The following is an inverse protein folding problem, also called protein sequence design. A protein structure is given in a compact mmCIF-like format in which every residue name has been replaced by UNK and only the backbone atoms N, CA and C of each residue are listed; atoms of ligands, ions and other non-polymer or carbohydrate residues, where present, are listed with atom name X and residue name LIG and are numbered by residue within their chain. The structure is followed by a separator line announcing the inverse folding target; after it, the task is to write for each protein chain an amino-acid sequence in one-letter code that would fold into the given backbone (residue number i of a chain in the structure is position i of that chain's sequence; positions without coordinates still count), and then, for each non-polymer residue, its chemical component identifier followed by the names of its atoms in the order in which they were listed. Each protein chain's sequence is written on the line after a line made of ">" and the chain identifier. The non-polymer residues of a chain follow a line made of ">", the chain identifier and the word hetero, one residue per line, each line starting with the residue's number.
data_IF_545957994929
#
_entry.id   IF_545957994929
#
_cell.length_a   1.000
_cell.length_b   1.000
_cell.length_c   1.000
_cell.angle_alpha   90.00
_cell.angle_beta   90.00
_cell.angle_gamma   90.00
#
_symmetry.space_group_name_H-M   'P 1'
#
loop_
_entity.id
_entity.type
_entity.pdbx_description
1 polymer ?
#
# COMPACT_ATOMS: atom_id res chain seq x y z
N UNK A 1 10.92 -22.34 -11.80
CA UNK A 1 11.41 -22.47 -10.20
C UNK A 1 10.63 -21.61 -9.38
N UNK A 2 10.07 -21.97 -8.59
CA UNK A 2 9.20 -21.03 -7.67
C UNK A 2 10.06 -21.28 -6.37
N UNK A 3 10.71 -19.66 -6.13
CA UNK A 3 10.91 -19.34 -4.69
C UNK A 3 9.68 -19.46 -4.18
N UNK A 4 10.06 -20.30 -2.81
CA UNK A 4 8.77 -20.62 -1.93
C UNK A 4 9.89 -19.91 -1.00
N UNK A 5 9.48 -18.47 -0.85
CA UNK A 5 9.57 -17.37 0.77
C UNK A 5 10.25 -16.43 0.09
N UNK A 6 8.99 -15.32 -0.64
CA UNK A 6 9.62 -13.94 -0.70
C UNK A 6 8.79 -13.31 0.42
N UNK A 7 9.35 -12.24 0.88
CA UNK A 7 9.75 -11.87 2.17
C UNK A 7 9.07 -10.19 1.40
N UNK A 8 7.81 -9.36 1.65
CA UNK A 8 7.74 -8.18 1.09
C UNK A 8 7.94 -7.05 1.81
N UNK A 9 8.43 -6.08 1.65
CA UNK A 9 8.68 -4.60 2.42
C UNK A 9 8.30 -3.50 1.87
N UNK A 10 7.55 -3.12 2.40
CA UNK A 10 6.53 -2.11 2.07
C UNK A 10 7.32 -0.61 3.26
N UNK A 11 7.64 0.66 2.56
CA UNK A 11 8.35 1.40 3.56
C UNK A 11 7.51 2.97 2.78
N UNK A 12 7.74 3.32 4.34
CA UNK A 12 6.63 4.70 4.47
C UNK A 12 7.58 5.47 5.75
N UNK A 13 7.52 6.93 4.83
CA UNK A 13 8.57 8.05 5.39
C UNK A 13 7.92 9.12 6.11
N UNK A 14 8.23 9.53 7.25
CA UNK A 14 8.22 10.00 7.69
C UNK A 14 9.69 11.72 7.19
N UNK A 15 8.98 12.77 7.01
CA UNK A 15 9.04 14.22 6.79
C UNK A 15 8.69 15.58 7.24
N UNK A 16 8.84 16.34 7.83
CA UNK A 16 8.44 17.57 8.61
C UNK A 16 7.36 17.98 7.73
N UNK A 17 6.64 17.45 6.40
CA UNK A 17 5.28 17.40 5.91
C UNK A 17 4.73 15.49 6.14
N UNK A 18 4.93 15.03 6.88
CA UNK A 18 4.32 13.70 7.47
C UNK A 18 3.16 13.26 7.34
N UNK A 19 2.20 14.03 7.74
CA UNK A 19 0.78 13.92 7.57
C UNK A 19 0.42 13.40 5.58
N UNK A 20 1.07 13.79 4.52
CA UNK A 20 0.74 12.93 3.62
C UNK A 20 1.18 11.99 3.06
N UNK A 21 2.56 11.75 3.52
CA UNK A 21 3.09 10.20 3.07
C UNK A 21 2.49 8.80 3.96
N UNK A 22 2.91 9.28 5.25
CA UNK A 22 1.89 8.07 6.47
C UNK A 22 0.31 8.21 5.33
N UNK A 23 0.23 7.13 5.28
CA UNK A 23 -1.30 6.72 4.74
C UNK A 23 -1.53 5.10 4.69
N UNK A 24 -2.27 4.85 6.20
CA UNK A 24 -3.08 3.62 6.13
C UNK A 24 -3.62 3.28 5.15
N UNK A 25 -4.61 3.91 4.18
CA UNK A 25 -5.10 3.39 3.21
C UNK A 25 -4.09 2.69 1.70
N UNK A 26 -2.39 3.25 1.76
CA UNK A 26 -1.71 3.09 0.94
C UNK A 26 -1.04 1.41 1.67
N UNK A 27 -1.13 1.26 2.78
CA UNK A 27 -0.45 0.14 2.96
C UNK A 27 -1.80 -1.28 3.04
N UNK A 28 -2.77 -0.60 3.50
CA UNK A 28 -3.83 -1.40 2.69
C UNK A 28 -3.92 -2.06 2.06
N UNK A 29 -3.47 -1.26 0.45
CA UNK A 29 -3.48 -1.43 -0.89
C UNK A 29 -2.29 -2.29 -0.82
N UNK A 30 -1.05 -1.89 -0.04
CA UNK A 30 0.30 -2.78 -0.75
C UNK A 30 0.14 -4.47 -0.10
N UNK A 31 -0.54 -4.53 1.39
CA UNK A 31 -0.76 -5.36 2.24
C UNK A 31 -1.82 -6.35 1.17
N UNK A 32 -2.85 -5.97 0.45
CA UNK A 32 -3.95 -7.06 -0.15
C UNK A 32 -3.28 -7.26 -1.54
N UNK A 33 -2.37 -6.56 -1.73
CA UNK A 33 -1.36 -7.65 -2.84
C UNK A 33 -0.39 -8.28 -2.73
N UNK A 34 0.01 -8.02 -1.37
CA UNK A 34 1.39 -8.98 -0.88
C UNK A 34 0.25 -10.20 -0.59
N UNK A 35 -0.35 -10.19 -0.01
CA UNK A 35 -1.12 -11.19 0.63
C UNK A 35 -1.98 -12.13 -0.55
N UNK A 36 -2.42 -11.73 -1.48
CA UNK A 36 -2.61 -11.76 -2.43
C UNK A 36 -1.52 -13.28 -3.36
N UNK A 37 -0.28 -12.48 -3.54
CA UNK A 37 0.89 -13.38 -3.50
C UNK A 37 1.56 -14.41 -2.65
N UNK A 38 0.74 -14.27 -1.48
CA UNK A 38 1.20 -15.16 -0.22
C UNK A 38 2.61 -14.71 0.20
N UNK A 39 2.91 -13.90 0.27
CA UNK A 39 3.81 -13.01 0.48
C UNK A 39 4.16 -12.66 1.62
N UNK A 40 5.40 -12.78 2.83
CA UNK A 40 5.35 -12.50 3.89
C UNK A 40 5.57 -11.02 4.04
N UNK A 41 4.75 -9.39 4.98
CA UNK A 41 5.00 -8.58 4.77
C UNK A 41 5.58 -7.78 5.91
N UNK A 42 6.21 -6.92 6.14
CA UNK A 42 7.15 -6.53 6.67
C UNK A 42 6.75 -4.86 6.31
N UNK A 43 6.63 -3.90 7.60
CA UNK A 43 6.38 -2.69 7.58
C UNK A 43 7.97 -1.85 7.72
N UNK A 44 8.37 -1.09 6.90
CA UNK A 44 9.52 -0.03 7.54
C UNK A 44 8.78 1.37 7.38
N UNK A 45 9.31 2.05 8.25
CA UNK A 45 8.66 3.30 8.36
C UNK A 45 10.75 4.14 8.48
N UNK A 46 10.30 4.49 7.63
CA UNK A 46 12.13 5.46 7.43
C UNK A 46 11.49 6.76 7.72
N UNK A 47 13.15 7.49 7.99
CA UNK A 47 13.63 8.80 8.26
C UNK A 47 12.86 9.29 9.44
N UNK A 48 12.77 8.18 10.68
CA UNK A 48 12.32 8.16 12.25
C UNK A 48 12.97 9.99 12.42
N UNK A 49 14.05 10.02 11.75
CA UNK A 49 14.36 11.24 12.56
C UNK A 49 14.28 12.49 12.63
N UNK A 50 12.92 12.69 11.55
CA UNK A 50 12.38 14.09 10.98
C UNK A 50 11.11 14.35 11.75
N UNK A 51 10.80 13.14 12.66
CA UNK A 51 9.41 13.28 13.86
C UNK A 51 10.16 12.85 15.15
N UNK A 52 9.12 13.56 16.25
CA UNK A 52 9.05 13.15 17.79
C UNK A 52 9.08 11.71 17.71
N UNK A 53 10.01 11.22 19.09
CA UNK A 53 9.34 10.10 19.33
C UNK A 53 8.38 10.10 19.74
N UNK A 54 7.41 10.61 20.10
CA UNK A 54 5.89 10.42 20.87
C UNK A 54 5.00 10.05 19.37
N UNK A 55 5.06 11.34 18.14
CA UNK A 55 4.59 10.98 16.92
C UNK A 55 4.96 9.53 16.20
N UNK A 56 5.94 9.16 16.82
CA UNK A 56 6.91 8.25 16.14
C UNK A 56 5.89 7.00 17.12
N UNK A 57 5.37 6.93 18.21
CA UNK A 57 4.62 5.85 19.09
C UNK A 57 3.69 5.76 18.64
N UNK A 58 2.62 6.92 18.22
CA UNK A 58 1.44 7.20 17.79
C UNK A 58 1.37 6.68 16.73
N UNK A 59 2.29 6.76 15.78
CA UNK A 59 2.32 5.91 14.22
C UNK A 59 2.30 4.15 14.48
N UNK A 60 3.50 4.03 15.42
CA UNK A 60 3.19 2.62 15.74
C UNK A 60 2.34 2.22 16.21
N UNK A 61 1.28 2.43 17.27
CA UNK A 61 0.58 2.35 17.18
C UNK A 61 -0.72 1.86 16.15
N UNK A 62 -0.62 2.98 15.61
CA UNK A 62 -1.89 3.16 14.76
C UNK A 62 -1.48 1.99 13.80
N UNK A 63 -0.28 1.91 13.36
CA UNK A 63 -0.03 0.73 12.21
C UNK A 63 -0.57 -0.92 12.98
N UNK A 64 0.10 -0.99 14.24
CA UNK A 64 -0.12 -2.22 15.54
C UNK A 64 -1.78 -2.42 15.39
N UNK A 65 -2.42 -1.54 15.54
CA UNK A 65 -3.75 -1.54 15.51
C UNK A 65 -4.81 -2.20 14.77
N UNK A 66 -4.21 -1.83 13.48
CA UNK A 66 -4.65 -1.39 11.87
C UNK A 66 -3.98 -2.81 11.40
N UNK A 67 -2.82 -3.05 11.57
CA UNK A 67 -2.40 -4.29 10.98
C UNK A 67 -1.59 -5.62 11.72
N UNK A 68 -2.54 -6.15 12.04
CA UNK A 68 -1.70 -6.87 13.36
C UNK A 68 -0.89 -8.29 13.31
N UNK A 69 -0.12 -8.54 13.95
CA UNK A 69 0.96 -9.22 13.42
C UNK A 69 1.57 -9.04 12.27
N UNK A 70 1.49 -8.06 11.89
CA UNK A 70 2.57 -7.31 10.54
C UNK A 70 4.06 -6.99 11.40
N UNK A 71 5.00 -7.58 11.51
CA UNK A 71 6.35 -6.78 12.04
C UNK A 71 6.52 -5.66 11.56
N UNK A 72 6.76 -4.61 12.41
CA UNK A 72 7.42 -2.92 12.30
C UNK A 72 8.66 -2.80 12.18
N UNK A 73 9.34 -2.18 11.27
CA UNK A 73 10.56 -1.79 11.93
C UNK A 73 10.99 -0.21 11.49
N UNK A 74 11.39 0.21 12.57
CA UNK A 74 12.04 1.68 11.85
C UNK A 74 13.44 1.67 11.55
N UNK A 75 13.54 3.20 10.58
CA UNK A 75 15.00 3.02 9.73
C UNK A 75 15.14 4.76 9.95
N UNK A 76 16.39 5.22 10.71
CA UNK A 76 16.92 6.92 10.13
C UNK A 76 17.93 6.56 9.85
N UNK A 77 18.54 8.13 8.89
CA UNK A 77 19.45 8.12 8.26
C UNK A 77 20.60 8.11 9.55
N UNK A 78 20.64 8.78 11.16
CA UNK A 78 21.37 9.51 11.35
C UNK A 78 21.59 7.99 12.69
N UNK A 79 20.37 7.40 12.52
CA UNK A 79 20.94 6.00 13.77
C UNK A 79 20.94 4.78 12.93
N UNK A 80 21.78 3.60 12.67
CA UNK A 80 22.15 2.33 11.76
C UNK A 80 21.27 1.55 12.64
N UNK A 81 20.92 1.67 13.91
CA UNK A 81 20.31 0.52 15.11
C UNK A 81 19.25 -0.40 14.18
N UNK A 82 18.20 0.54 13.13
CA UNK A 82 16.88 0.08 12.49
C UNK A 82 17.59 -1.27 11.69
N UNK A 83 19.12 -0.32 10.66
CA UNK A 83 19.40 -0.95 9.50
C UNK A 83 20.02 -2.33 9.84
N UNK A 84 20.63 -2.47 11.00
CA UNK A 84 21.00 -3.48 11.39
C UNK A 84 19.80 -4.42 11.48
N UNK A 85 19.39 -4.11 12.25
CA UNK A 85 18.19 -4.96 12.68
C UNK A 85 17.60 -5.47 11.13
N UNK A 86 17.59 -4.69 10.53
CA UNK A 86 16.82 -4.74 8.87
C UNK A 86 17.81 -5.95 8.06
N UNK A 87 19.24 -5.67 8.39
CA UNK A 87 20.26 -6.72 7.63
C UNK A 87 20.31 -7.77 8.36
N UNK A 88 19.83 -7.62 9.44
CA UNK A 88 19.69 -9.54 10.55
C UNK A 88 18.99 -10.09 10.05
N UNK A 89 17.68 -9.21 9.38
CA UNK A 89 16.14 -10.03 9.29
C UNK A 89 16.36 -10.88 7.66
N UNK A 90 17.12 -10.52 6.67
CA UNK A 90 17.58 -10.80 5.31
C UNK A 90 18.29 -11.88 5.80
N UNK A 91 18.07 -13.02 5.50
CA UNK A 91 18.52 -14.88 5.28
C UNK A 91 19.06 -14.72 4.03
N UNK A 92 20.17 -15.35 4.22
CA UNK A 92 21.00 -16.24 3.01
C UNK A 92 19.89 -16.88 1.92
N UNK A 93 19.77 -16.61 0.35
CA UNK A 93 18.99 -16.93 -0.35
C UNK A 93 17.49 -17.14 -0.42
N UNK A 94 16.87 -15.38 0.44
CA UNK A 94 15.76 -15.21 0.67
C UNK A 94 15.78 -13.66 -0.38
N UNK A 95 14.80 -13.69 -1.10
CA UNK A 95 14.50 -12.05 -1.76
C UNK A 95 13.43 -11.18 -1.51
N UNK A 96 14.13 -10.49 -1.28
CA UNK A 96 13.22 -9.84 -0.77
C UNK A 96 13.10 -7.93 -1.78
N UNK A 97 11.82 -7.51 -1.60
CA UNK A 97 11.05 -6.63 -2.17
C UNK A 97 10.52 -5.62 -1.69
N UNK A 98 11.18 -4.11 -2.01
CA UNK A 98 10.50 -2.82 -1.85
C UNK A 98 9.53 -2.14 -2.65
N UNK A 99 8.85 -1.87 -2.20
CA UNK A 99 7.39 -1.31 -1.89
C UNK A 99 7.49 0.17 -1.41
N UNK A 100 6.86 0.71 -1.96
CA UNK A 100 6.66 2.12 -1.51
C UNK A 100 6.75 3.55 -2.29
N UNK A 101 6.49 4.71 -2.41
CA UNK A 101 5.98 6.01 -3.01
C UNK A 101 7.95 6.31 -3.45
N UNK A 102 8.06 7.36 -4.50
CA UNK A 102 9.10 7.69 -4.83
C UNK A 102 9.52 8.85 -3.87
N UNK A 103 10.85 8.95 -2.72
CA UNK A 103 11.31 9.54 -2.31
C UNK A 103 11.13 8.98 -1.29
N UNK A 104 11.03 7.87 -0.62
CA UNK A 104 10.51 7.29 0.29
C UNK A 104 12.01 7.15 1.14
N UNK A 105 13.23 7.26 0.43
CA UNK A 105 14.45 6.78 0.47
C UNK A 105 14.96 5.16 0.53
N UNK A 106 14.24 4.15 -0.25
CA UNK A 106 14.35 2.84 -0.87
C UNK A 106 16.08 2.95 -1.20
N UNK A 107 16.35 3.28 -2.35
CA UNK A 107 17.79 3.56 -3.04
C UNK A 107 18.95 3.73 -1.54
N UNK A 108 18.15 4.87 -0.82
CA UNK A 108 19.31 5.06 0.70
C UNK A 108 19.40 4.14 1.51
N UNK A 109 18.17 2.91 1.36
CA UNK A 109 18.19 1.68 2.21
C UNK A 109 19.42 0.70 1.53
N UNK A 110 19.21 0.57 0.46
CA UNK A 110 19.82 -0.17 -0.20
C UNK A 110 20.90 -0.20 -0.23
N UNK A 111 21.41 1.42 -0.40
CA UNK A 111 22.96 1.67 -0.49
C UNK A 111 23.85 1.02 0.77
N UNK A 112 22.71 1.41 2.14
CA UNK A 112 23.46 1.43 3.26
C UNK A 112 23.33 -0.22 3.50
N UNK A 113 22.20 -0.97 2.99
CA UNK A 113 22.42 -2.87 3.35
C UNK A 113 23.58 -3.25 2.24
N UNK A 114 24.25 -2.33 1.28
CA UNK A 114 25.20 -2.80 0.51
C UNK A 114 26.43 -2.48 0.69
N UNK A 115 26.42 -1.61 1.92
CA UNK A 115 27.43 -0.74 2.43
C UNK A 115 28.29 0.08 1.25
N UNK A 116 27.57 0.67 0.21
CA UNK A 116 28.65 1.15 -0.67
C UNK A 116 27.24 2.19 -1.70
N UNK A 117 27.81 3.46 -2.11
CA UNK A 117 26.67 4.19 -2.99
C UNK A 117 26.55 3.63 -4.07
N UNK A 118 26.10 2.80 -4.14
CA UNK A 118 25.35 2.12 -5.93
C UNK A 118 24.01 2.72 -6.41
N UNK A 119 23.46 3.51 -5.83
CA UNK A 119 22.02 4.07 -6.38
C UNK A 119 22.49 5.38 -6.21
N UNK A 120 21.74 6.56 -7.31
CA UNK A 120 21.99 7.67 -6.56
C UNK A 120 20.83 8.07 -6.06
N UNK A 121 21.20 8.60 -4.85
CA UNK A 121 20.16 9.15 -3.91
C UNK A 121 20.19 10.80 -4.66
N UNK A 122 19.03 11.28 -4.80
CA UNK A 122 18.54 12.71 -4.89
C UNK A 122 18.13 13.25 -3.79
N UNK A 123 18.94 14.70 -3.11
CA UNK A 123 17.76 15.12 -1.95
C UNK A 123 16.79 15.80 -2.88
N UNK A 124 15.81 15.80 -1.96
CA UNK A 124 14.67 16.17 -2.84
C UNK A 124 14.45 18.23 -2.80
N UNK A 125 14.80 18.23 -3.81
CA UNK A 125 14.88 19.08 -3.88
C UNK A 125 13.37 20.18 -3.71
N UNK A 126 13.38 21.34 -2.96
CA UNK A 126 12.27 22.24 -2.52
C UNK A 126 11.29 22.75 -3.56
N UNK A 127 12.07 23.18 -5.12
CA UNK A 127 11.45 23.58 -5.79
C UNK A 127 10.46 23.30 -6.93
N UNK A 128 10.50 21.39 -7.33
CA UNK A 128 10.15 20.83 -8.08
C UNK A 128 8.79 20.29 -7.92
N UNK A 129 7.78 20.28 -7.80
CA UNK A 129 7.04 19.40 -7.58
C UNK A 129 6.47 18.18 -8.24
N UNK A 130 7.33 17.71 -9.13
CA UNK A 130 7.37 16.79 -10.17
C UNK A 130 8.63 16.31 -10.28
N UNK A 131 9.07 15.29 -8.90
CA UNK A 131 10.33 14.53 -9.14
C UNK A 131 10.44 13.44 -10.19
N UNK A 132 11.20 13.95 -11.40
CA UNK A 132 11.29 13.22 -12.22
C UNK A 132 12.10 11.62 -11.61
N UNK A 133 11.80 10.44 -11.57
CA UNK A 133 11.95 8.89 -11.10
C UNK A 133 13.73 8.93 -11.26
N UNK A 134 14.20 8.91 -10.58
CA UNK A 134 15.30 8.18 -10.29
C UNK A 134 16.10 7.02 -11.08
N UNK A 135 14.78 5.79 -10.54
CA UNK A 135 14.77 4.65 -10.86
C UNK A 135 14.05 4.70 -11.88
N UNK A 136 14.42 3.89 -13.44
CA UNK A 136 13.35 3.40 -14.19
C UNK A 136 12.89 1.93 -14.43
N UNK A 137 14.47 1.28 -13.44
CA UNK A 137 14.46 0.01 -14.13
C UNK A 137 14.33 -0.89 -12.81
N UNK A 138 13.93 -2.19 -12.91
CA UNK A 138 13.85 -3.20 -11.75
C UNK A 138 15.78 -3.80 -11.61
N UNK A 139 16.21 -3.54 -10.69
CA UNK A 139 17.36 -4.12 -10.37
C UNK A 139 17.89 -5.44 -9.27
N UNK A 140 18.54 -6.15 -9.30
CA UNK A 140 18.30 -6.92 -8.37
C UNK A 140 19.81 -7.11 -7.67
N UNK A 141 19.61 -6.82 -6.23
CA UNK A 141 20.76 -6.92 -5.63
C UNK A 141 21.27 -7.98 -4.60
N UNK A 142 22.73 -8.66 -4.47
CA UNK A 142 22.98 -9.62 -3.49
C UNK A 142 23.39 -8.87 -2.57
N UNK A 143 23.12 -8.85 -1.01
CA UNK A 143 23.68 -8.63 -0.46
C UNK A 143 25.03 -9.88 0.16
N UNK A 144 26.11 -9.12 1.25
CA UNK A 144 27.16 -9.97 1.32
C UNK A 144 26.59 -11.58 2.26
N UNK A 145 25.52 -11.44 2.89
CA UNK A 145 25.19 -12.55 3.67
C UNK A 145 24.51 -13.42 3.12
N UNK A 146 24.32 -13.32 1.33
CA UNK A 146 23.93 -14.09 0.61
C UNK A 146 22.28 -14.13 0.10
N UNK A 147 21.68 -12.50 1.02
CA UNK A 147 20.37 -12.82 0.75
C UNK A 147 20.19 -11.64 -0.69
N UNK A 148 19.10 -11.11 -1.00
CA UNK A 148 18.92 -10.53 -2.62
C UNK A 148 17.63 -9.59 -2.59
N UNK A 149 17.80 -7.95 -2.95
CA UNK A 149 16.99 -7.36 -3.05
C UNK A 149 16.41 -6.76 -4.19
N UNK A 150 15.44 -6.41 -4.42
CA UNK A 150 14.76 -6.07 -5.85
C UNK A 150 14.07 -4.68 -5.36
N UNK A 151 15.26 -3.62 -5.99
CA UNK A 151 14.49 -2.32 -5.98
C UNK A 151 13.43 -2.35 -7.11
N UNK A 152 12.24 -2.05 -6.43
CA UNK A 152 11.44 -1.92 -8.35
C UNK A 152 11.07 -0.14 -7.35
N UNK A 153 11.07 0.79 -9.25
CA UNK A 153 10.93 1.95 -9.08
C UNK A 153 9.61 2.61 -8.52
N UNK A 154 9.25 3.45 -7.69
CA UNK A 154 8.57 3.87 -6.80
C UNK A 154 6.76 3.87 -7.56
N UNK A 155 6.33 2.70 -7.01
CA UNK A 155 4.81 2.26 -8.01
C UNK A 155 4.11 3.21 -7.81
N UNK A 156 3.63 4.06 -8.06
CA UNK A 156 2.19 4.87 -7.65
C UNK A 156 1.21 4.30 -7.84
N UNK A 157 1.29 3.22 -9.06
CA UNK A 157 -0.26 2.58 -9.53
C UNK A 157 0.33 0.89 -9.80
N UNK A 158 0.20 0.28 -8.15
CA UNK A 158 -0.16 -1.11 -8.50
C UNK A 158 -1.29 -1.47 -8.57
N UNK A 159 -1.82 -1.95 -9.92
CA UNK A 159 -3.04 -2.50 -9.86
C UNK A 159 -3.39 -3.49 -8.91
N UNK A 160 -5.18 -3.67 -8.70
CA UNK A 160 -5.48 -4.66 -7.88
C UNK A 160 -5.66 -6.36 -8.96
N UNK A 161 -4.75 -6.15 -10.30
CA UNK A 161 -5.48 -7.43 -10.81
C UNK A 161 -5.20 -8.79 -9.90
N UNK A 162 -6.08 -9.73 -9.86
CA UNK A 162 -5.97 -11.02 -9.37
C UNK A 162 -6.33 -10.89 -7.50
N UNK A 163 -6.52 -9.36 -7.04
CA UNK A 163 -5.58 -9.90 -5.79
C UNK A 163 -7.22 -9.55 -4.51
N UNK A 164 -7.95 -10.86 -5.01
CA UNK A 164 -9.68 -10.58 -4.14
C UNK A 164 -9.19 -10.97 -2.90
N UNK A 165 -8.61 -12.51 -3.06
CA UNK A 165 -8.36 -13.03 -1.91
C UNK A 165 -7.47 -12.27 -0.63
N UNK A 166 -6.40 -11.50 -1.57
CA UNK A 166 -5.56 -10.44 -0.73
C UNK A 166 -6.53 -9.31 0.03
N UNK A 167 -7.55 -9.11 -0.61
CA UNK A 167 -8.66 -7.55 -0.14
C UNK A 167 -9.15 -8.33 0.78
N UNK A 168 -9.92 -9.79 0.70
CA UNK A 168 -10.77 -10.45 1.73
C UNK A 168 -10.10 -10.46 3.54
N UNK A 169 -8.58 -11.04 2.99
CA UNK A 169 -8.15 -11.23 4.07
C UNK A 169 -7.84 -9.79 4.74
N UNK A 170 -6.89 -8.39 4.14
CA UNK A 170 -6.83 -7.82 4.87
C UNK A 170 -8.02 -6.60 5.18
N UNK A 171 -8.89 -7.10 5.39
CA UNK A 171 -10.08 -6.56 5.50
C UNK A 171 -11.39 -7.60 6.24
N UNK A 172 -10.67 -8.42 6.77
CA UNK A 172 -11.13 -9.79 6.81
C UNK A 172 -12.99 -9.44 8.45
N UNK A 173 -12.38 -8.06 8.89
CA UNK A 173 -13.32 -7.49 10.02
C UNK A 173 -14.58 -6.98 9.23
N UNK A 174 -14.32 -6.43 8.06
CA UNK A 174 -15.73 -5.75 7.02
C UNK A 174 -16.18 -7.29 6.44
N UNK A 175 -15.46 -8.12 5.74
CA UNK A 175 -15.87 -9.54 5.42
C UNK A 175 -17.03 -10.43 6.45
N UNK A 176 -16.14 -10.29 7.29
CA UNK A 176 -16.86 -11.41 8.77
C UNK A 176 -18.62 -10.57 9.06
N UNK A 177 -18.23 -9.54 8.88
CA UNK A 177 -19.74 -8.75 9.22
C UNK A 177 -20.38 -8.45 7.96
N UNK A 178 -20.25 -8.77 6.83
CA UNK A 178 -20.84 -8.81 5.56
C UNK A 178 -21.84 -10.18 5.60
N UNK A 179 -21.12 -11.06 6.27
CA UNK A 179 -21.60 -12.33 6.54
C UNK A 179 -23.12 -12.58 7.39
N UNK A 180 -23.13 -11.33 8.57
CA UNK A 180 -24.46 -11.03 8.91
C UNK A 180 -25.17 -10.20 8.17
N UNK A 181 -25.01 -9.52 7.09
CA UNK A 181 -26.26 -8.75 6.52
C UNK A 181 -27.71 -9.92 5.80
N UNK A 182 -28.42 -8.75 5.52
CA UNK A 182 -29.93 -9.71 5.02
C UNK A 182 -29.42 -9.79 3.91
N UNK A 183 -28.88 -9.38 3.01
CA UNK A 183 -28.58 -9.91 1.31
C UNK A 183 -27.56 -10.88 1.31
N UNK A 184 -27.17 -11.90 0.52
CA UNK A 184 -26.14 -11.73 0.17
C UNK A 184 -25.43 -11.34 -0.58
N UNK A 185 -25.58 -11.08 -1.72
CA UNK A 185 -24.89 -9.97 -2.41
C UNK A 185 -24.97 -8.66 -2.16
N UNK A 186 -25.08 -8.27 -0.72
CA UNK A 186 -24.84 -6.73 -0.26
C UNK A 186 -23.52 -6.00 -0.59
N UNK A 187 -23.75 -5.06 -0.75
CA UNK A 187 -22.64 -4.13 -1.31
C UNK A 187 -22.05 -3.54 -0.20
N UNK A 188 -22.65 -3.39 0.86
CA UNK A 188 -22.49 -2.12 1.94
C UNK A 188 -22.66 -0.96 1.81
N UNK A 189 -22.91 -0.38 0.87
CA UNK A 189 -23.75 1.08 0.39
C UNK A 189 -24.42 1.65 0.84
N UNK A 190 -25.95 1.05 0.50
CA UNK A 190 -27.35 1.55 0.85
C UNK A 190 -27.95 0.51 1.46
N UNK A 191 -28.10 -1.08 1.48
CA UNK A 191 -29.10 -1.86 1.58
C UNK A 191 -29.04 -2.11 2.98
N UNK A 192 -31.00 -1.91 3.15
CA UNK A 192 -31.65 -2.20 4.26
C UNK A 192 -31.01 -3.34 5.05
N UNK A 193 -30.86 -3.67 6.30
CA UNK A 193 -30.48 -4.61 7.03
C UNK A 193 -29.18 -5.04 6.79
N UNK A 194 -28.61 -4.02 6.57
CA UNK A 194 -26.42 -4.50 6.01
C UNK A 194 -25.96 -4.60 7.66
N UNK A 195 -25.60 -5.05 7.88
CA UNK A 195 -24.12 -5.22 8.92
C UNK A 195 -23.46 -4.52 9.15
N UNK A 196 -22.60 -4.36 8.35
CA UNK A 196 -21.54 -3.57 8.05
C UNK A 196 -22.02 -1.78 8.20
N UNK A 197 -23.06 -1.60 7.73
CA UNK A 197 -23.78 0.02 7.71
C UNK A 197 -24.24 0.21 9.19
N UNK A 198 -24.57 -0.87 9.81
CA UNK A 198 -25.13 -0.84 10.97
C UNK A 198 -23.25 -0.12 12.06
N UNK A 199 -23.18 -1.15 12.35
CA UNK A 199 -21.77 -1.60 12.71
C UNK A 199 -20.63 0.21 12.52
N UNK A 200 -20.67 0.74 11.20
CA UNK A 200 -20.56 2.21 10.70
C UNK A 200 -21.05 3.26 11.39
N UNK A 201 -22.51 2.94 11.37
CA UNK A 201 -23.37 3.91 12.52
C UNK A 201 -23.29 4.12 14.01
N UNK A 202 -22.59 2.98 14.43
CA UNK A 202 -22.53 2.60 15.72
C UNK A 202 -20.66 3.39 16.30
N UNK A 203 -20.10 3.65 15.06
CA UNK A 203 -18.67 4.03 15.13
C UNK A 203 -17.92 3.03 15.87
N UNK A 204 -18.24 1.55 15.85
CA UNK A 204 -17.53 0.43 16.18
C UNK A 204 -16.27 -0.35 14.71
N UNK A 205 -16.81 0.70 13.58
CA UNK A 205 -15.81 0.30 12.74
C UNK A 205 -15.23 1.67 11.85
N UNK A 206 -13.82 1.46 11.88
CA UNK A 206 -13.54 3.18 11.12
C UNK A 206 -13.65 3.50 9.61
N UNK A 207 -14.49 4.57 9.46
CA UNK A 207 -15.26 5.05 8.12
C UNK A 207 -14.17 5.33 7.16
N UNK A 208 -12.97 5.68 7.69
CA UNK A 208 -11.60 5.58 6.70
C UNK A 208 -11.49 4.12 6.28
N UNK A 209 -11.35 3.36 6.59
CA UNK A 209 -11.06 1.55 6.42
C UNK A 209 -12.27 1.21 5.62
N UNK A 210 -13.68 1.67 5.98
CA UNK A 210 -14.57 1.17 5.04
C UNK A 210 -14.75 1.83 3.65
N UNK A 211 -13.98 2.88 3.66
CA UNK A 211 -14.28 3.78 2.14
C UNK A 211 -12.99 3.23 1.39
N UNK A 212 -12.08 3.39 2.01
CA UNK A 212 -11.20 1.86 1.11
C UNK A 212 -11.32 1.15 0.65
N UNK A 213 -11.94 0.12 1.76
CA UNK A 213 -12.70 -0.96 1.54
C UNK A 213 -13.38 -1.10 0.15
N UNK A 214 -14.78 -0.08 0.49
CA UNK A 214 -15.00 -0.14 -0.87
C UNK A 214 -14.44 0.28 -2.38
N UNK A 215 -13.69 1.11 -2.25
CA UNK A 215 -12.24 1.72 -3.16
C UNK A 215 -11.62 0.50 -3.75
N UNK A 216 -11.35 0.11 -3.09
CA UNK A 216 -10.30 -1.24 -3.54
C UNK A 216 -11.09 -2.28 -4.02
N UNK A 217 -12.11 -2.80 -3.37
CA UNK A 217 -13.24 -3.52 -4.59
C UNK A 217 -13.48 -3.50 -5.29
N UNK A 218 -14.25 -1.74 -5.41
CA UNK A 218 -14.13 -1.58 -6.50
C UNK A 218 -13.44 -1.61 -7.95
N UNK A 219 -12.35 -1.32 -7.65
CA UNK A 219 -10.88 -1.84 -8.57
C UNK A 219 -11.02 -3.05 -9.23
N UNK A 220 -10.23 -3.69 -7.72
CA UNK A 220 -10.35 -5.38 -7.75
C UNK A 220 -11.34 -5.73 -8.94
N UNK A 221 -12.84 -5.42 -8.21
CA UNK A 221 -14.08 -5.92 -9.76
C UNK A 221 -13.69 -5.46 -11.01
N UNK A 222 -13.48 -4.33 -10.99
CA UNK A 222 -13.14 -3.89 -12.81
C UNK A 222 -12.08 -4.64 -13.17
N UNK A 223 -10.96 -4.88 -12.35
CA UNK A 223 -9.79 -5.94 -12.67
C UNK A 223 -9.70 -7.04 -13.21
N UNK A 224 -10.88 -7.28 -12.58
CA UNK A 224 -10.98 -9.53 -12.92
C UNK A 224 -12.21 -8.90 -14.00
N UNK A 225 -13.12 -7.89 -15.02
CA UNK A 225 -13.88 -7.87 -16.07
C UNK A 225 -13.22 -8.15 -17.30
N UNK A 226 -13.48 -8.73 -18.23
CA UNK A 226 -13.23 -9.22 -19.49
C UNK A 226 -13.10 -7.99 -20.28
N UNK A 227 -12.21 -8.11 -21.26
CA UNK A 227 -11.67 -6.44 -22.03
C UNK A 227 -13.31 -6.10 -22.79
N UNK A 228 -14.33 -7.38 -23.27
CA UNK A 228 -15.64 -7.04 -23.56
C UNK A 228 -16.26 -6.36 -22.68
N UNK A 229 -16.25 -6.86 -21.41
CA UNK A 229 -17.38 -6.32 -20.05
C UNK A 229 -16.66 -4.75 -20.14
N UNK A 230 -15.09 -4.49 -19.63
CA UNK A 230 -14.36 -3.46 -19.64
C UNK A 230 -14.97 -1.76 -20.53
N UNK A 231 -15.04 -2.52 -21.70
CA UNK A 231 -15.67 -1.67 -23.32
C UNK A 231 -16.79 -1.58 -23.12
N UNK A 232 -17.78 -2.08 -22.72
CA UNK A 232 -18.76 -1.94 -22.72
C UNK A 232 -19.69 -0.92 -21.15
N UNK A 233 -18.65 -1.21 -19.95
CA UNK A 233 -18.84 -0.53 -19.18
C UNK A 233 -18.13 0.90 -19.25
N UNK A 234 -17.21 1.22 -20.14
CA UNK A 234 -16.56 2.46 -20.26
C UNK A 234 -17.22 3.15 -21.43
N UNK A 235 -17.88 2.67 -22.44
CA UNK A 235 -18.56 2.71 -23.30
C UNK A 235 -20.36 3.43 -23.10
N UNK A 236 -21.05 3.09 -21.60
CA UNK A 236 -21.98 3.16 -21.06
C UNK A 236 -21.29 4.46 -20.30
N UNK A 237 -20.75 4.36 -19.58
CA UNK A 237 -20.05 5.79 -18.52
C UNK A 237 -20.12 7.15 -19.44
N UNK A 238 -18.75 6.40 -20.27
CA UNK A 238 -18.98 7.89 -22.00
C UNK A 238 -20.30 8.20 -22.41
N UNK A 239 -21.44 7.38 -22.04
CA UNK A 239 -22.64 7.94 -22.66
C UNK A 239 -23.35 8.48 -21.90
N UNK A 240 -23.38 8.34 -20.44
CA UNK A 240 -23.76 9.33 -18.77
C UNK A 240 -23.18 10.27 -18.76
N UNK A 241 -21.44 10.03 -18.90
CA UNK A 241 -20.93 11.57 -19.08
C UNK A 241 -22.01 12.60 -20.09
N UNK A 242 -21.85 12.03 -20.86
CA UNK A 242 -22.36 13.21 -22.57
C UNK A 242 -23.88 13.69 -22.05
N UNK A 243 -24.89 12.59 -21.59
CA UNK A 243 -26.56 13.00 -21.02
C UNK A 243 -25.96 14.73 -20.19
N UNK A 244 -25.67 13.51 -18.75
CA UNK A 244 -25.64 14.59 -17.79
C UNK A 244 -24.66 16.35 -18.18
N UNK A 245 -23.78 15.96 -19.42
CA UNK A 245 -23.13 17.18 -19.83
C UNK A 245 -23.97 17.93 -20.23
N UNK A 246 -25.11 17.36 -21.52
CA UNK A 246 -26.22 18.00 -21.90
C UNK A 246 -27.20 18.39 -20.76
N UNK A 247 -27.53 18.12 -19.94
CA UNK A 247 -28.76 18.41 -19.22
C UNK A 247 -28.16 19.76 -18.24
N UNK A 248 -26.89 19.56 -17.85
CA UNK A 248 -26.25 20.94 -17.41
C UNK A 248 -26.22 22.22 -18.08
N UNK A 249 -26.03 22.42 -19.16
CA UNK A 249 -26.02 23.35 -19.92
C UNK A 249 -26.99 23.15 -20.90
N UNK A 250 -28.66 22.40 -20.66
CA UNK A 250 -29.53 23.49 -20.29
C UNK A 250 -30.29 24.06 -19.37
N UNK A 251 -29.36 24.14 -17.95
CA UNK A 251 -29.90 24.34 -16.89
C UNK A 251 -29.01 25.94 -16.45
N UNK A 252 -28.37 26.21 -17.62
CA UNK A 252 -27.49 27.50 -17.87
C UNK A 252 -28.02 28.20 -19.45
#
# INVERSE_FOLDING_TARGET
>A
MLCNNEEFWAEVTGKSRVDRDFNLNRFERYLTIIDAAKITPILVLSKCDLITTEELKEKITLLKSRFKNIPILTTSKLTDNGIDRFKKSIKPQQIHCLLGSSGVGKSSLINKLLGKELLKTREISTQTKKGKHATTHRELFVLDGGGMIIDNPGMREIGLAEAKDGLSNVFSEIEELGKGCRFFDCTHQHEPGCRVLAVLEANELSVEKYQNYLKLKKEADYYSLTSLEKRNKNKSFGKMVKTTLKQIKKLK
#
